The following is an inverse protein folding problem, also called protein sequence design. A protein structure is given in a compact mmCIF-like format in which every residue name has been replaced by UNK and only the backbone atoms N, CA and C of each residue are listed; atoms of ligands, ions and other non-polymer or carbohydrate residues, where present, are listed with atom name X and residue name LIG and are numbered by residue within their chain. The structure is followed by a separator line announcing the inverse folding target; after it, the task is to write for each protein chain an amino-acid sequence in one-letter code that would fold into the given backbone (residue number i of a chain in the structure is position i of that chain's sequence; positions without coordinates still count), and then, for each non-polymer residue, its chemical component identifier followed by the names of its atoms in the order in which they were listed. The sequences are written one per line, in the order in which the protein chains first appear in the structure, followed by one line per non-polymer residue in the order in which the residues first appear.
data_IF_170671056090
#
_entry.id   IF_170671056090
#
_cell.length_a   1.000
_cell.length_b   1.000
_cell.length_c   1.000
_cell.angle_alpha   90.00
_cell.angle_beta   90.00
_cell.angle_gamma   90.00
#
_symmetry.space_group_name_H-M   'P 1'
#
loop_
_entity.id
_entity.type
_entity.pdbx_description
1 polymer ?
#
# COMPACT_ATOMS: atom_id res chain seq x y z
N UNK A 1 -20.21 -5.02 -23.67
CA UNK A 1 -19.63 -4.66 -22.38
C UNK A 1 -17.93 -4.37 -22.90
N UNK A 2 -18.11 -2.91 -22.95
CA UNK A 2 -16.55 -2.43 -23.20
C UNK A 2 -15.40 -3.21 -22.54
N UNK A 3 -14.45 -3.71 -22.85
CA UNK A 3 -13.13 -4.06 -22.63
C UNK A 3 -12.21 -3.21 -21.71
N UNK A 4 -12.68 -2.26 -20.60
CA UNK A 4 -11.84 -1.65 -19.99
C UNK A 4 -10.31 -1.99 -20.15
N UNK A 5 -9.55 -1.68 -21.28
CA UNK A 5 -7.86 -1.56 -21.89
C UNK A 5 -7.12 -1.07 -20.41
N UNK A 6 -6.39 -1.98 -19.97
CA UNK A 6 -5.81 -2.04 -18.68
C UNK A 6 -4.76 -1.10 -18.96
N UNK A 7 -4.91 0.16 -17.58
CA UNK A 7 -3.96 0.79 -17.70
C UNK A 7 -2.34 0.66 -17.52
N UNK A 8 -1.44 1.12 -18.17
CA UNK A 8 -0.38 0.39 -18.05
C UNK A 8 0.57 1.75 -17.52
N UNK A 9 0.53 1.84 -15.78
CA UNK A 9 1.65 2.47 -15.58
C UNK A 9 3.12 3.03 -15.97
N UNK A 10 3.14 4.19 -16.40
CA UNK A 10 4.10 4.35 -17.10
C UNK A 10 5.30 4.41 -16.45
N UNK A 11 5.75 3.80 -14.99
CA UNK A 11 6.95 3.64 -14.55
C UNK A 11 7.07 2.21 -14.55
N UNK A 12 6.16 1.05 -15.22
CA UNK A 12 6.11 0.09 -15.19
C UNK A 12 7.09 -0.28 -16.26
N UNK A 13 8.57 -1.06 -16.26
CA UNK A 13 9.36 -1.46 -17.48
C UNK A 13 8.35 -2.49 -17.87
N UNK A 14 8.04 -3.56 -17.60
CA UNK A 14 7.73 -4.36 -18.15
C UNK A 14 5.98 -4.59 -18.92
N UNK A 15 5.74 -4.87 -20.59
CA UNK A 15 4.18 -4.78 -20.82
C UNK A 15 3.11 -5.52 -19.72
N UNK A 16 2.02 -4.99 -20.20
CA UNK A 16 0.82 -5.70 -19.23
C UNK A 16 0.83 -6.78 -19.42
N UNK A 17 0.93 -7.98 -18.68
CA UNK A 17 0.60 -9.60 -18.36
C UNK A 17 2.02 -10.30 -18.61
N UNK A 18 3.28 -9.31 -18.28
CA UNK A 18 4.24 -9.64 -18.21
C UNK A 18 4.63 -9.45 -17.22
N UNK A 19 6.02 -9.99 -16.27
CA UNK A 19 6.59 -10.12 -15.09
C UNK A 19 7.91 -9.61 -15.38
N UNK A 20 8.54 -9.01 -14.51
CA UNK A 20 10.14 -8.39 -14.52
C UNK A 20 11.26 -9.72 -14.04
N UNK A 21 12.04 -10.14 -14.88
CA UNK A 21 12.68 -10.88 -14.18
C UNK A 21 14.39 -10.63 -14.33
N UNK A 22 15.32 -10.60 -13.71
CA UNK A 22 16.41 -10.06 -13.56
C UNK A 22 17.39 -10.69 -14.79
N UNK A 23 17.90 -9.81 -15.77
CA UNK A 23 19.17 -10.34 -16.43
C UNK A 23 20.56 -11.05 -15.85
N UNK A 24 20.29 -12.27 -16.46
CA UNK A 24 21.78 -13.35 -16.00
C UNK A 24 22.78 -13.01 -17.26
N UNK A 25 23.89 -12.96 -16.87
CA UNK A 25 25.14 -12.66 -18.20
C UNK A 25 24.70 -13.46 -19.38
N UNK A 26 23.79 -14.08 -19.33
CA UNK A 26 23.51 -14.78 -21.23
C UNK A 26 22.14 -14.02 -21.60
N UNK A 27 22.44 -13.27 -22.73
CA UNK A 27 21.53 -12.09 -23.27
C UNK A 27 20.45 -12.74 -23.80
N UNK A 28 19.59 -12.15 -22.70
CA UNK A 28 17.79 -12.51 -23.54
C UNK A 28 17.00 -11.04 -22.85
N UNK A 29 16.72 -10.61 -23.27
CA UNK A 29 15.77 -9.46 -23.10
C UNK A 29 14.59 -9.99 -22.16
N UNK A 30 14.92 -8.56 -21.17
CA UNK A 30 13.80 -9.12 -19.81
C UNK A 30 12.16 -8.87 -20.37
N UNK A 31 11.41 -10.13 -20.47
CA UNK A 31 10.49 -10.38 -19.91
C UNK A 31 9.63 -11.66 -20.26
N UNK A 32 9.71 -12.24 -19.48
CA UNK A 32 8.66 -13.62 -19.56
C UNK A 32 6.87 -13.54 -19.09
N UNK A 33 6.17 -14.47 -19.75
CA UNK A 33 4.66 -14.19 -20.16
C UNK A 33 4.06 -14.79 -19.43
N UNK A 34 3.03 -13.84 -18.43
CA UNK A 34 2.30 -15.02 -17.30
C UNK A 34 1.76 -15.24 -17.87
N UNK A 35 1.31 -16.98 -17.67
CA UNK A 35 0.52 -17.78 -17.83
C UNK A 35 -0.88 -17.24 -17.26
N UNK A 36 -0.85 -17.12 -16.43
CA UNK A 36 -2.45 -16.51 -15.31
C UNK A 36 -2.92 -15.39 -16.07
N UNK A 37 -2.27 -14.24 -16.89
CA UNK A 37 -3.11 -13.15 -17.14
C UNK A 37 -3.52 -12.20 -16.30
N UNK A 38 -2.72 -12.43 -14.98
CA UNK A 38 -2.63 -11.07 -13.92
C UNK A 38 -2.18 -10.14 -14.05
N UNK A 39 -1.71 -8.96 -13.52
CA UNK A 39 -0.66 -8.07 -13.78
C UNK A 39 0.05 -8.45 -12.10
N UNK A 40 1.37 -9.01 -12.15
CA UNK A 40 2.00 -9.27 -11.10
C UNK A 40 2.90 -8.60 -10.58
N UNK A 41 2.98 -8.11 -9.67
CA UNK A 41 4.54 -7.54 -9.44
C UNK A 41 5.11 -8.11 -8.11
N UNK A 42 6.66 -8.48 -8.99
CA UNK A 42 7.62 -8.71 -7.46
C UNK A 42 8.70 -7.68 -7.19
N UNK A 43 9.32 -8.44 -6.20
CA UNK A 43 10.58 -7.29 -5.51
C UNK A 43 11.44 -6.67 -6.70
N UNK A 44 11.62 -7.05 -7.62
CA UNK A 44 12.87 -6.39 -7.91
C UNK A 44 12.13 -5.33 -9.36
N UNK A 45 10.81 -5.70 -9.56
CA UNK A 45 10.17 -4.51 -10.19
C UNK A 45 10.13 -3.20 -9.23
N UNK A 46 9.36 -3.43 -8.09
CA UNK A 46 9.18 -2.98 -7.42
C UNK A 46 10.74 -1.44 -6.31
N UNK A 47 11.84 -2.40 -6.26
CA UNK A 47 12.86 -1.88 -6.48
C UNK A 47 13.45 -1.16 -7.79
N UNK A 48 12.94 -1.60 -8.94
CA UNK A 48 13.74 -0.51 -10.11
C UNK A 48 12.90 0.55 -10.07
N UNK A 49 11.17 0.53 -9.56
CA UNK A 49 10.26 1.38 -10.27
C UNK A 49 10.79 2.84 -9.03
N UNK A 50 11.27 2.59 -7.81
CA UNK A 50 11.04 3.27 -6.95
C UNK A 50 12.57 3.50 -6.38
N UNK A 51 13.68 3.33 -7.46
CA UNK A 51 15.04 3.68 -7.36
C UNK A 51 14.89 5.03 -8.77
N UNK A 52 13.62 4.22 -9.83
CA UNK A 52 14.33 5.98 -10.69
C UNK A 52 13.43 6.63 -10.54
N UNK A 53 12.01 6.37 -9.98
CA UNK A 53 11.34 7.51 -9.86
C UNK A 53 10.83 8.61 -8.22
N UNK A 54 11.75 7.84 -7.84
CA UNK A 54 10.96 8.85 -6.01
C UNK A 54 11.61 9.70 -6.19
N UNK A 55 12.57 9.92 -5.80
CA UNK A 55 13.49 11.38 -5.41
C UNK A 55 13.05 12.85 -6.03
N UNK A 56 12.64 12.29 -7.18
CA UNK A 56 12.09 14.05 -7.44
C UNK A 56 10.57 14.08 -7.90
N UNK A 57 10.41 13.06 -7.05
CA UNK A 57 8.75 13.30 -6.52
C UNK A 57 8.74 15.16 -5.83
N UNK A 58 7.20 15.48 -6.04
CA UNK A 58 6.91 17.23 -5.72
C UNK A 58 6.03 16.91 -4.38
N UNK A 59 5.12 15.94 -4.40
CA UNK A 59 3.55 15.71 -3.68
C UNK A 59 4.65 15.25 -2.24
N UNK A 60 5.70 14.91 -1.74
CA UNK A 60 6.18 14.31 -0.62
C UNK A 60 4.95 14.93 0.76
N UNK A 61 5.19 14.22 1.71
CA UNK A 61 4.29 14.28 2.65
C UNK A 61 4.77 15.58 3.98
N UNK A 62 4.12 16.08 4.36
CA UNK A 62 4.97 17.61 5.04
C UNK A 62 6.15 16.68 5.54
N UNK A 63 7.31 17.31 5.79
CA UNK A 63 8.70 16.85 6.23
C UNK A 63 8.33 16.59 8.09
N UNK A 64 7.65 16.50 8.93
CA UNK A 64 7.21 16.90 10.17
C UNK A 64 7.44 15.32 10.79
N UNK A 65 8.56 14.84 11.68
CA UNK A 65 9.11 13.31 12.02
C UNK A 65 7.65 13.27 13.07
N UNK A 66 6.53 14.17 13.34
CA UNK A 66 5.65 14.03 14.48
C UNK A 66 6.36 13.08 15.96
N UNK A 67 7.33 13.62 16.42
CA UNK A 67 8.46 13.33 17.26
C UNK A 67 9.05 11.42 17.22
N UNK A 68 8.75 10.83 16.34
CA UNK A 68 9.62 9.78 15.91
C UNK A 68 10.95 9.63 15.50
N UNK A 69 12.12 9.10 15.52
CA UNK A 69 13.24 8.92 15.14
C UNK A 69 13.15 8.98 13.75
N UNK A 70 12.48 7.95 12.77
CA UNK A 70 12.69 7.95 11.68
C UNK A 70 11.41 7.98 11.24
N UNK A 71 10.77 9.20 11.67
CA UNK A 71 9.32 9.81 11.10
C UNK A 71 9.27 10.15 9.91
N UNK A 72 10.40 11.25 8.95
CA UNK A 72 10.79 11.37 7.82
C UNK A 72 11.41 10.23 6.87
N UNK A 73 12.04 9.42 7.26
CA UNK A 73 12.90 8.60 6.04
C UNK A 73 12.25 7.53 5.51
N UNK A 74 10.52 7.78 5.33
CA UNK A 74 10.40 7.06 4.45
C UNK A 74 9.30 8.12 3.61
N UNK A 75 9.68 9.26 3.55
CA UNK A 75 8.75 10.29 2.63
C UNK A 75 8.84 10.12 1.06
N UNK A 76 9.84 9.73 1.10
CA UNK A 76 9.73 9.74 -0.88
C UNK A 76 9.31 8.42 -1.27
N UNK A 77 9.74 7.58 -0.50
CA UNK A 77 8.99 5.75 -0.53
C UNK A 77 7.38 6.14 -0.54
N UNK A 78 6.28 6.82 0.17
CA UNK A 78 5.51 7.21 0.87
C UNK A 78 4.89 8.38 -0.54
N UNK A 79 5.79 9.02 -0.77
CA UNK A 79 5.28 9.91 -2.01
C UNK A 79 4.91 9.00 -3.57
N UNK A 80 5.94 8.30 -3.63
CA UNK A 80 5.90 7.32 -5.01
C UNK A 80 4.65 6.34 -4.82
N UNK A 81 5.02 5.78 -3.89
CA UNK A 81 3.96 4.49 -3.81
C UNK A 81 2.42 5.51 -3.87
N UNK A 82 2.26 6.05 -3.09
CA UNK A 82 0.59 7.17 -3.40
C UNK A 82 0.13 7.51 -4.47
N UNK A 83 1.57 7.58 -5.17
CA UNK A 83 0.88 8.38 -6.39
C UNK A 83 0.94 7.17 -7.29
N UNK A 84 1.78 6.21 -7.58
CA UNK A 84 1.65 5.04 -8.36
C UNK A 84 0.47 4.82 -8.24
N UNK A 85 0.04 4.01 -7.09
CA UNK A 85 -1.62 3.42 -6.68
C UNK A 85 -2.81 4.67 -7.03
N UNK A 86 -2.73 5.51 -7.05
CA UNK A 86 -3.55 7.06 -7.23
C UNK A 86 -3.92 6.95 -8.57
N UNK A 87 -2.45 6.77 -9.49
CA UNK A 87 -2.51 6.39 -10.81
C UNK A 87 -3.05 5.79 -11.77
N UNK A 88 -2.96 4.59 -10.94
CA UNK A 88 -3.59 3.26 -11.44
C UNK A 88 -4.58 2.72 -10.94
N UNK A 89 -5.46 3.42 -9.76
CA UNK A 89 -6.72 3.35 -9.41
C UNK A 89 -7.91 4.29 -9.81
N UNK A 90 -7.12 5.49 -10.36
CA UNK A 90 -8.31 6.96 -10.40
C UNK A 90 -9.51 7.00 -9.91
N UNK A 91 -9.12 7.15 -8.00
CA UNK A 91 -9.83 6.72 -7.25
C UNK A 91 -10.77 8.40 -7.65
N UNK A 92 -12.37 8.17 -7.08
CA UNK A 92 -12.87 10.30 -7.02
C UNK A 92 -11.99 10.92 -6.22
N UNK A 93 -11.47 10.78 -5.17
CA UNK A 93 -10.45 11.36 -4.12
C UNK A 93 -9.20 10.56 -4.19
N UNK A 94 -8.14 11.49 -4.56
CA UNK A 94 -6.89 10.47 -4.31
C UNK A 94 -6.27 10.39 -3.19
N UNK A 95 -5.99 9.39 -2.54
CA UNK A 95 -5.10 9.00 -1.34
C UNK A 95 -3.86 9.93 -0.89
N UNK A 96 -4.01 11.36 0.13
CA UNK A 96 -3.24 11.85 0.55
C UNK A 96 -1.76 11.13 0.91
N UNK A 97 -0.22 10.99 0.49
CA UNK A 97 0.95 10.54 1.42
C UNK A 97 0.36 11.08 2.87
N UNK A 98 0.22 12.59 3.22
CA UNK A 98 0.51 12.62 4.48
C UNK A 98 -0.97 11.98 5.72
N UNK A 99 -2.18 10.80 4.85
CA UNK A 99 -2.62 10.39 5.78
C UNK A 99 -2.15 8.81 5.60
N UNK A 100 -1.21 8.43 4.43
CA UNK A 100 0.03 7.31 4.63
C UNK A 100 0.88 7.70 5.93
N UNK A 101 1.45 8.37 5.59
CA UNK A 101 2.87 8.68 6.82
C UNK A 101 1.57 8.88 8.26
N UNK A 102 0.69 9.56 8.23
CA UNK A 102 -0.08 9.36 9.81
C UNK A 102 -0.52 7.85 9.79
N UNK A 103 -1.18 6.99 9.36
CA UNK A 103 -1.04 5.56 9.11
C UNK A 103 -0.09 4.91 9.56
N UNK A 104 1.26 4.94 8.96
CA UNK A 104 2.21 4.47 9.80
C UNK A 104 2.61 4.98 11.11
N UNK A 105 2.68 6.15 11.27
CA UNK A 105 2.99 6.58 12.39
C UNK A 105 2.08 5.86 13.93
N UNK A 106 0.85 6.03 13.32
CA UNK A 106 -0.45 5.06 14.41
C UNK A 106 -0.41 3.38 14.29
N UNK A 107 0.47 3.16 13.18
CA UNK A 107 0.84 1.33 12.99
C UNK A 107 2.14 1.17 13.88
N UNK A 108 3.24 1.51 13.41
CA UNK A 108 4.34 1.12 13.86
C UNK A 108 5.54 2.22 14.17
N UNK A 109 5.08 3.58 14.73
CA UNK A 109 5.64 4.72 15.12
C UNK A 109 7.00 4.52 14.20
N UNK A 110 7.06 3.84 12.55
CA UNK A 110 8.11 4.25 11.93
C UNK A 110 8.86 2.84 12.30
N UNK A 111 9.04 2.08 12.86
CA UNK A 111 9.46 1.23 13.52
C UNK A 111 9.22 -0.24 12.46
N UNK A 112 10.70 -0.38 11.27
CA UNK A 112 11.09 -1.14 10.08
C UNK A 112 10.40 -2.28 10.55
N UNK A 113 11.09 -3.32 11.80
CA UNK A 113 10.90 -4.20 12.59
C UNK A 113 9.73 -4.66 13.35
N UNK A 114 8.60 -3.79 13.73
CA UNK A 114 7.37 -3.66 14.07
C UNK A 114 6.72 -5.34 13.75
N UNK A 115 5.95 -5.77 14.90
CA UNK A 115 5.17 -7.24 14.79
C UNK A 115 4.59 -6.93 16.19
N UNK A 116 3.46 -6.82 15.81
CA UNK A 116 2.38 -7.20 16.50
C UNK A 116 1.24 -8.71 15.98
N UNK A 117 0.83 -9.46 16.78
CA UNK A 117 0.08 -10.60 17.33
C UNK A 117 -1.34 -9.72 16.97
N UNK A 118 -2.05 -10.48 15.88
CA UNK A 118 -3.18 -10.31 15.30
C UNK A 118 -4.09 -11.84 15.41
N UNK A 119 -5.24 -11.55 15.56
CA UNK A 119 -6.36 -12.97 15.08
C UNK A 119 -5.76 -13.73 13.66
N UNK A 120 -5.67 -12.94 12.74
CA UNK A 120 -4.89 -12.79 11.51
C UNK A 120 -3.91 -13.48 10.81
N UNK A 121 -3.03 -13.92 12.11
CA UNK A 121 -1.26 -13.57 11.60
C UNK A 121 -0.58 -12.19 12.71
N UNK A 122 0.67 -12.69 12.63
CA UNK A 122 1.95 -11.72 12.64
C UNK A 122 1.76 -10.76 12.09
N UNK A 123 1.15 -9.40 12.10
CA UNK A 123 1.53 -8.32 11.81
C UNK A 123 3.18 -7.72 11.55
N UNK A 124 3.48 -6.94 10.43
CA UNK A 124 4.47 -7.05 10.25
C UNK A 124 5.07 -5.55 9.43
N UNK A 125 6.07 -4.98 9.87
CA UNK A 125 6.50 -3.39 9.41
C UNK A 125 6.03 -2.32 9.37
N UNK A 126 6.09 -1.15 8.62
CA UNK A 126 6.19 0.01 8.76
C UNK A 126 3.99 -0.01 8.89
N UNK A 127 3.71 -0.56 8.00
CA UNK A 127 1.86 -0.46 7.76
C UNK A 127 1.38 -1.44 8.51
N UNK A 128 2.43 -2.40 9.17
CA UNK A 128 1.38 -4.06 9.65
C UNK A 128 0.75 -4.80 8.86
N UNK A 129 1.56 -5.59 7.58
CA UNK A 129 1.05 -5.54 6.88
C UNK A 129 0.87 -7.77 7.88
N UNK A 130 -0.36 -8.44 7.52
CA UNK A 130 -0.76 -9.12 7.96
C UNK A 130 0.14 -10.58 7.10
N UNK A 131 0.16 -12.17 7.77
CA UNK A 131 0.61 -13.60 7.08
C UNK A 131 -0.62 -13.34 6.44
N UNK A 132 -1.85 -13.46 6.90
CA UNK A 132 -3.19 -13.30 5.88
C UNK A 132 -3.43 -12.48 4.76
N UNK A 133 -2.65 -11.54 5.29
CA UNK A 133 -3.15 -10.25 4.01
C UNK A 133 -2.14 -10.39 3.04
N UNK A 134 -0.29 -10.76 3.66
CA UNK A 134 0.21 -11.20 2.04
C UNK A 134 -0.36 -12.52 1.44
N UNK A 135 -0.95 -13.53 1.66
CA UNK A 135 -1.29 -14.75 1.10
C UNK A 135 -3.09 -14.10 0.19
N UNK A 136 -3.10 -13.26 0.80
CA UNK A 136 -4.69 -12.74 -0.31
C UNK A 136 -4.03 -11.54 -1.28
N UNK A 137 -3.04 -10.77 -1.42
CA UNK A 137 -1.94 -10.25 -2.15
C UNK A 137 -1.56 -11.31 -3.18
N UNK A 138 -1.20 -12.68 -3.20
CA UNK A 138 -0.75 -13.37 -3.75
C UNK A 138 -1.63 -14.48 -4.86
N UNK A 139 -2.60 -14.43 -4.01
CA UNK A 139 -4.08 -15.26 -4.08
C UNK A 139 -4.26 -15.09 -5.98
N UNK A 140 -4.07 -15.94 -7.08
CA UNK A 140 -4.59 -15.49 -8.22
C UNK A 140 -6.19 -16.31 -8.62
N UNK A 141 -6.57 -16.72 -7.61
CA UNK A 141 -8.36 -17.18 -7.24
C UNK A 141 -8.98 -16.79 -6.42
N UNK A 142 -8.16 -15.70 -5.61
CA UNK A 142 -8.57 -14.97 -4.64
C UNK A 142 -9.51 -13.91 -4.77
N UNK A 143 -9.99 -12.73 -3.83
CA UNK A 143 -10.65 -11.72 -3.68
C UNK A 143 -9.86 -10.55 -4.47
N UNK A 144 -8.46 -10.67 -5.09
CA UNK A 144 -7.77 -9.69 -5.90
C UNK A 144 -8.08 -9.84 -6.93
N UNK A 145 -8.55 -9.69 -7.90
CA UNK A 145 -8.57 -9.83 -9.63
C UNK A 145 -7.47 -9.45 -10.08
N UNK A 146 -6.82 -8.22 -9.84
CA UNK A 146 -5.90 -7.73 -10.56
C UNK A 146 -4.44 -6.98 -9.54
N UNK A 147 -3.18 -6.52 -9.92
CA UNK A 147 -2.24 -6.19 -9.11
C UNK A 147 -1.69 -7.34 -7.80
N UNK A 148 -1.49 -8.61 -8.35
CA UNK A 148 -1.25 -9.17 -7.74
C UNK A 148 0.07 -9.05 -7.00
N UNK A 149 0.69 -9.20 -5.84
CA UNK A 149 2.08 -8.65 -5.29
C UNK A 149 2.98 -9.83 -4.80
N UNK A 150 3.80 -10.63 -5.24
CA UNK A 150 4.55 -11.69 -4.81
C UNK A 150 5.65 -11.24 -3.72
N UNK A 151 5.40 -11.23 -2.35
CA UNK A 151 6.23 -11.32 -1.29
C UNK A 151 6.81 -12.65 -0.44
N UNK A 152 8.12 -12.88 -0.15
CA UNK A 152 8.12 -13.96 0.90
C UNK A 152 7.65 -13.15 2.20
N UNK A 153 8.13 -13.77 3.32
CA UNK A 153 8.37 -13.60 4.56
C UNK A 153 8.76 -12.25 4.88
N UNK A 154 10.48 -12.74 4.42
CA UNK A 154 11.00 -11.68 4.83
C UNK A 154 10.87 -10.26 3.68
N UNK A 155 10.85 -10.40 3.08
CA UNK A 155 10.88 -9.09 1.86
C UNK A 155 9.55 -8.65 2.70
N UNK A 156 8.61 -8.60 3.50
CA UNK A 156 7.22 -7.46 3.86
C UNK A 156 8.03 -6.92 4.92
N UNK A 157 8.94 -6.99 5.61
CA UNK A 157 9.53 -6.21 6.45
C UNK A 157 9.95 -5.06 5.88
N UNK A 158 10.91 -5.49 4.56
CA UNK A 158 11.28 -4.24 3.85
C UNK A 158 10.04 -3.19 3.64
N UNK A 159 10.76 -1.78 3.98
CA UNK A 159 10.06 -0.75 3.95
C UNK A 159 9.60 -0.39 2.47
N UNK A 160 10.03 -0.96 1.45
CA UNK A 160 9.91 -0.15 0.13
C UNK A 160 8.49 -1.28 -0.33
N UNK A 161 8.91 -2.46 -0.54
CA UNK A 161 8.40 -3.58 -0.20
C UNK A 161 6.72 -3.72 0.51
N UNK A 162 6.58 -3.32 1.81
CA UNK A 162 6.00 -3.11 3.04
C UNK A 162 4.95 -1.92 2.30
N UNK A 163 5.76 -0.93 2.04
CA UNK A 163 4.81 0.21 2.12
C UNK A 163 3.90 0.39 0.11
N UNK A 164 4.38 -0.31 -0.53
CA UNK A 164 3.76 -0.53 -1.83
C UNK A 164 2.87 -1.82 -1.85
N UNK A 165 2.56 -2.98 -1.12
CA UNK A 165 1.47 -3.98 -0.88
C UNK A 165 0.68 -3.23 0.22
N UNK A 166 1.23 -2.56 1.29
CA UNK A 166 -0.16 -1.72 2.15
C UNK A 166 -0.92 -0.72 1.77
N UNK A 167 -0.04 0.17 0.71
CA UNK A 167 -0.90 0.93 -0.45
C UNK A 167 -2.20 0.15 -1.01
N UNK A 168 -1.32 -0.28 -1.66
CA UNK A 168 -2.10 -1.60 -2.34
C UNK A 168 -3.19 -2.28 -1.76
N UNK A 169 -3.31 -2.94 -0.34
CA UNK A 169 -4.25 -2.98 0.17
C UNK A 169 -5.24 -2.17 0.78
N UNK A 170 -4.65 -1.11 1.26
CA UNK A 170 -5.78 0.16 1.27
C UNK A 170 -6.31 0.71 0.54
N UNK A 171 -6.17 0.57 -1.00
CA UNK A 171 -7.13 0.66 -1.86
C UNK A 171 -8.21 -0.55 -1.75
N UNK A 172 -7.49 -2.17 -1.87
CA UNK A 172 -8.64 -2.71 -1.72
C UNK A 172 -9.55 -2.90 -0.95
N UNK A 173 -9.31 -2.67 0.60
CA UNK A 173 -10.26 -1.97 2.13
C UNK A 173 -10.92 -0.72 1.89
N UNK A 174 -10.59 0.31 0.59
CA UNK A 174 -11.66 1.26 0.40
C UNK A 174 -12.96 0.71 -0.63
N UNK A 175 -12.74 -0.24 -0.98
CA UNK A 175 -13.33 -1.20 -2.16
C UNK A 175 -14.70 -1.82 -1.20
N UNK A 176 -13.90 -2.02 -0.21
CA UNK A 176 -14.49 -3.33 0.55
C UNK A 176 -15.53 -2.36 1.71
N UNK A 177 -14.72 -1.62 1.84
CA UNK A 177 -15.64 -0.79 3.12
C UNK A 177 -16.74 -0.15 1.89
N UNK A 178 -16.83 0.54 0.95
CA UNK A 178 -17.90 1.15 0.07
C UNK A 178 -19.12 0.29 -0.31
N UNK A 179 -18.89 -1.81 -0.21
CA UNK A 179 -19.40 -2.34 -0.53
C UNK A 179 -20.30 -2.63 0.90
N UNK A 180 -19.30 -2.66 1.76
CA UNK A 180 -20.23 -2.96 3.43
C UNK A 180 -21.20 -1.78 3.89
N UNK A 181 -20.54 -0.52 3.33
CA UNK A 181 -21.23 0.72 3.44
C UNK A 181 -22.66 0.96 2.36
N UNK A 182 -22.36 0.35 1.88
CA UNK A 182 -23.41 0.55 0.29
C UNK A 182 -23.37 1.91 -0.47
N UNK A 183 -22.38 2.73 -0.03
CA UNK A 183 -21.92 4.48 -0.87
C UNK A 183 -20.28 4.01 -0.93
N UNK A 184 -19.70 5.04 -1.37
CA UNK A 184 -18.45 5.38 -2.13
C UNK A 184 -17.73 5.59 -0.52
N UNK A 185 -16.58 4.94 -0.03
CA UNK A 185 -16.13 5.22 1.34
C UNK A 185 -15.15 5.97 1.22
N UNK A 186 -14.65 6.90 2.18
CA UNK A 186 -13.79 8.15 2.63
C UNK A 186 -12.24 6.96 3.25
N UNK A 187 -11.56 7.91 2.52
CA UNK A 187 -10.18 6.83 3.09
C UNK A 187 -9.77 6.76 4.76
N UNK A 188 -10.56 7.40 5.62
CA UNK A 188 -10.80 7.16 6.81
C UNK A 188 -11.19 6.02 7.29
N UNK A 189 -12.46 5.88 6.42
CA UNK A 189 -13.23 4.24 6.26
C UNK A 189 -12.32 3.04 5.87
N UNK A 190 -11.69 3.86 4.95
CA UNK A 190 -11.15 2.80 4.19
C UNK A 190 -9.79 2.26 5.22
N UNK A 191 -9.04 3.03 6.09
CA UNK A 191 -8.20 2.93 7.24
C UNK A 191 -9.04 2.28 8.35
N UNK A 192 -10.26 2.08 8.82
CA UNK A 192 -10.86 1.82 9.71
C UNK A 192 -11.27 0.44 9.23
N UNK A 193 -11.81 0.14 8.33
CA UNK A 193 -12.03 -1.51 7.40
C UNK A 193 -10.32 -2.19 7.57
N UNK A 194 -9.30 -1.40 7.54
CA UNK A 194 -7.90 -1.56 7.14
C UNK A 194 -7.67 -2.51 8.65
N UNK A 195 -7.39 -1.79 9.80
CA UNK A 195 -7.79 -1.84 11.31
C UNK A 195 -8.26 -2.79 11.46
N UNK A 196 -9.24 -3.10 10.84
CA UNK A 196 -10.57 -4.49 11.51
C UNK A 196 -11.89 -4.05 12.33
N UNK A 197 -11.87 -2.22 12.71
CA UNK A 197 -12.69 -1.22 13.57
C UNK A 197 -13.84 -0.94 12.85
N UNK A 198 -14.18 -1.10 11.49
CA UNK A 198 -15.04 -0.19 10.70
C UNK A 198 -16.60 -0.19 11.63
N UNK A 199 -16.94 -1.56 11.63
CA UNK A 199 -17.84 -1.87 12.43
C UNK A 199 -18.36 -1.58 14.17
N UNK A 200 -17.20 -0.77 14.34
CA UNK A 200 -17.18 -0.64 15.98
C UNK A 200 -17.22 1.04 16.10
N UNK A 201 -16.95 1.50 15.02
CA UNK A 201 -17.17 3.28 15.17
C UNK A 201 -17.90 3.48 15.80
N UNK A 202 -18.49 4.65 16.36
CA UNK A 202 -19.70 5.29 17.39
C UNK A 202 -20.18 4.39 18.50
N UNK A 203 -19.41 2.88 18.53
CA UNK A 203 -20.07 2.16 19.52
C UNK A 203 -18.97 1.20 20.66
N UNK A 204 -18.03 1.83 20.24
CA UNK A 204 -16.55 0.90 20.91
C UNK A 204 -15.15 2.56 21.26
N UNK A 205 -15.37 2.83 22.48
CA UNK A 205 -14.79 4.09 22.94
C UNK A 205 -13.34 4.02 22.34
N UNK A 206 -12.87 2.43 22.51
CA UNK A 206 -10.93 2.39 21.82
C UNK A 206 -11.54 2.55 20.24
N UNK A 207 -11.70 2.03 19.62
CA UNK A 207 -11.68 1.99 18.37
C UNK A 207 -11.85 3.39 17.82
N UNK A 208 -12.70 4.40 18.45
CA UNK A 208 -12.92 6.03 18.11
C UNK A 208 -11.53 6.82 18.77
N UNK A 209 -10.82 6.06 20.10
CA UNK A 209 -9.72 6.74 20.43
C UNK A 209 -8.89 6.14 19.45
N UNK A 210 -8.39 5.48 18.86
CA UNK A 210 -7.76 4.62 17.59
C UNK A 210 -7.34 5.68 16.50
N UNK A 211 -9.14 5.89 15.70
CA UNK A 211 -9.34 6.77 14.74
C UNK A 211 -8.91 8.21 15.27
N UNK A 212 -9.24 8.70 16.70
CA UNK A 212 -8.82 9.93 16.76
C UNK A 212 -7.23 9.94 16.90
N UNK A 213 -6.73 9.29 17.52
CA UNK A 213 -4.78 9.38 17.38
C UNK A 213 -4.62 9.62 15.91
N UNK A 214 -4.99 8.89 15.09
CA UNK A 214 -5.15 8.73 13.48
C UNK A 214 -5.28 10.00 13.22
N UNK A 215 -6.28 10.84 13.38
CA UNK A 215 -6.83 12.07 12.61
C UNK A 215 -6.01 13.33 13.50
N UNK A 216 -5.23 13.25 14.78
CA UNK A 216 -4.54 14.26 15.48
C UNK A 216 -3.08 13.80 14.37
N UNK A 217 -2.50 13.18 14.14
CA UNK A 217 -1.57 12.96 13.31
C UNK A 217 -1.92 13.44 11.78
N UNK A 218 -2.56 13.16 11.33
CA UNK A 218 -3.19 13.82 9.83
C UNK A 218 -3.44 15.07 9.78
N UNK A 219 -4.09 15.62 10.86
CA UNK A 219 -4.24 17.23 11.30
C UNK A 219 -3.10 17.93 11.52
N UNK A 220 -1.63 17.39 12.22
CA UNK A 220 -0.37 18.09 12.27
C UNK A 220 0.12 18.02 11.24
N UNK A 221 0.19 17.29 10.50
CA UNK A 221 0.49 16.84 8.48
C UNK A 221 -0.27 17.86 7.63
N UNK A 222 -1.13 18.72 7.74
CA UNK A 222 -2.26 19.06 7.32
C UNK A 222 -1.98 20.80 7.45
N UNK A 223 -2.03 21.13 8.67
CA UNK A 223 -1.73 22.68 9.03
C UNK A 223 -0.85 22.95 7.87
N UNK A 224 -0.76 24.24 7.49
CA UNK A 224 0.64 25.18 6.96
C UNK A 224 1.16 25.22 7.89
#
# INVERSE_FOLDING_TARGET
MSKTTKKKHPWRPCPLGEHWVKEHPRTVPVSEKNPSRHEIFVADEIYEISSQHFKELKNKPKADAMRFPHGNDFDDLIAGWTQFWNEIFEPTEPLDPNLIKALIASESGFEVQASADSKIGVAKGLIQITEQTRKILTDQKGELKDFLITLSKKEVTDPNLNLFAGIRWLFHKKYLAGHRLKREASWIEAIAEYKGILNQLGRVKEADDIMEKLKKYHERLSKK
#
